data_IF_646503207640
#
_entry.id   IF_646503207640
#
_cell.length_a   1.000
_cell.length_b   1.000
_cell.length_c   1.000
_cell.angle_alpha   90.00
_cell.angle_beta   90.00
_cell.angle_gamma   90.00
#
_symmetry.space_group_name_H-M   'P 1'
#
loop_
_entity.id
_entity.type
_entity.pdbx_description
1 polymer ?
#
# COMPACT_ATOMS: atom_id res chain seq x y z
N UNK A 1 28.17 -10.66 5.43
CA UNK A 1 28.25 -9.32 6.29
C UNK A 1 26.40 -9.59 7.22
N UNK A 2 27.21 -9.69 8.56
CA UNK A 2 25.97 -9.72 9.39
C UNK A 2 25.02 -8.89 9.44
N UNK A 3 23.72 -9.00 10.56
CA UNK A 3 22.52 -7.94 10.95
C UNK A 3 23.48 -6.94 11.90
N UNK A 4 23.96 -7.34 13.08
CA UNK A 4 24.70 -6.40 13.58
C UNK A 4 25.91 -5.63 13.06
N UNK A 5 26.76 -6.17 12.60
CA UNK A 5 27.72 -5.07 11.14
C UNK A 5 26.44 -4.36 10.53
N UNK A 6 25.43 -4.79 9.92
CA UNK A 6 24.60 -3.51 9.17
C UNK A 6 24.02 -3.13 10.31
N UNK A 7 23.26 -3.10 10.84
CA UNK A 7 23.00 -2.23 11.79
C UNK A 7 23.82 -0.98 12.84
N UNK A 8 24.79 -1.64 13.08
CA UNK A 8 25.69 -0.53 13.33
C UNK A 8 26.47 0.35 12.32
N UNK A 9 26.72 -0.31 10.96
CA UNK A 9 26.87 0.47 9.99
C UNK A 9 25.91 1.50 9.88
N UNK A 10 24.62 1.27 9.67
CA UNK A 10 23.98 2.65 9.79
C UNK A 10 23.77 3.44 10.67
N UNK A 11 23.95 3.05 11.74
CA UNK A 11 23.99 4.22 12.89
C UNK A 11 25.22 4.74 12.89
N UNK A 12 26.39 4.22 12.60
CA UNK A 12 27.40 4.93 12.46
C UNK A 12 27.34 5.87 11.06
N UNK A 13 26.73 5.89 9.84
CA UNK A 13 26.61 6.77 8.83
C UNK A 13 27.69 6.14 7.85
N UNK A 14 27.99 4.67 7.81
CA UNK A 14 29.05 4.51 6.92
C UNK A 14 28.24 4.17 5.70
N UNK A 15 28.95 4.83 4.48
CA UNK A 15 28.33 4.77 3.41
C UNK A 15 28.92 4.00 2.61
N UNK A 16 29.62 2.98 2.43
CA UNK A 16 29.44 1.52 2.01
C UNK A 16 28.39 1.02 2.51
N UNK A 17 28.37 0.56 3.18
CA UNK A 17 27.35 -0.15 4.17
C UNK A 17 25.69 -0.01 3.83
N UNK A 18 25.64 1.66 3.65
CA UNK A 18 24.41 2.11 3.45
C UNK A 18 24.09 2.01 2.37
N UNK A 19 25.32 2.03 0.89
CA UNK A 19 24.99 1.75 -0.26
C UNK A 19 24.78 0.44 -0.44
N UNK A 20 25.63 -0.17 -0.24
CA UNK A 20 25.37 -1.90 -0.23
C UNK A 20 23.90 -2.57 -0.01
N UNK A 21 23.57 -2.14 1.58
CA UNK A 21 22.16 -2.32 2.06
C UNK A 21 21.51 -1.98 1.19
N UNK A 22 21.13 -1.23 0.96
CA UNK A 22 20.00 -0.27 0.37
C UNK A 22 19.91 -0.44 -1.37
N UNK A 23 20.75 -0.38 -1.85
CA UNK A 23 20.83 -0.15 -3.27
C UNK A 23 20.78 -1.40 -3.90
N UNK A 24 21.16 -2.38 -3.07
CA UNK A 24 22.04 -3.93 -3.76
C UNK A 24 20.72 -4.76 -2.40
N UNK A 25 21.50 -4.68 -1.49
CA UNK A 25 20.79 -6.45 -0.43
C UNK A 25 19.13 -6.24 -0.81
N UNK A 26 18.70 -4.92 -0.61
CA UNK A 26 16.80 -4.73 0.07
C UNK A 26 16.11 -4.33 -1.61
N UNK A 27 17.10 -4.41 -2.39
CA UNK A 27 16.09 -3.57 -4.14
C UNK A 27 15.07 -4.68 -4.32
N UNK A 28 15.11 -5.67 -4.56
CA UNK A 28 13.91 -6.46 -4.35
C UNK A 28 12.95 -6.49 -3.33
N UNK A 29 13.13 -6.36 -2.39
CA UNK A 29 12.44 -5.78 -0.87
C UNK A 29 11.39 -4.69 -1.31
N UNK A 30 12.25 -3.50 -1.27
CA UNK A 30 11.71 -2.33 -1.46
C UNK A 30 10.77 -2.06 -2.69
N UNK A 31 11.36 -2.54 -4.20
CA UNK A 31 10.56 -2.87 -5.41
C UNK A 31 8.83 -3.31 -4.95
N UNK A 32 8.94 -4.51 -3.99
CA UNK A 32 7.65 -4.94 -3.41
C UNK A 32 7.15 -3.98 -2.86
N UNK A 33 7.89 -3.44 -1.51
CA UNK A 33 6.96 -2.75 -0.67
C UNK A 33 5.89 -1.56 -1.59
N UNK A 34 7.37 -0.54 -2.52
CA UNK A 34 7.06 0.50 -3.32
C UNK A 34 5.61 0.13 -4.33
N UNK A 35 5.56 -1.06 -4.71
CA UNK A 35 4.46 -1.44 -6.26
C UNK A 35 3.04 -1.92 -4.97
N UNK A 36 3.06 -2.52 -3.32
CA UNK A 36 2.05 -2.38 -2.48
C UNK A 36 1.72 -1.45 -1.90
N UNK A 37 2.39 -0.35 -1.44
CA UNK A 37 1.93 0.75 -0.70
C UNK A 37 1.30 1.77 -1.69
N UNK A 38 1.94 2.38 -3.03
CA UNK A 38 1.75 3.36 -3.48
C UNK A 38 1.15 3.15 -4.55
N UNK A 39 0.27 3.64 -5.39
CA UNK A 39 -0.65 3.45 -6.49
C UNK A 39 0.23 4.13 -7.86
N UNK A 40 0.87 5.15 -7.61
CA UNK A 40 1.66 5.99 -8.60
C UNK A 40 3.17 5.59 -8.90
N UNK A 41 4.17 5.81 -9.65
CA UNK A 41 5.36 5.67 -9.83
C UNK A 41 5.99 6.97 -8.55
N UNK A 42 6.75 6.02 -7.86
CA UNK A 42 7.68 6.33 -6.67
C UNK A 42 9.36 6.12 -7.49
N UNK A 43 9.79 7.43 -7.00
CA UNK A 43 11.41 7.31 -7.46
C UNK A 43 12.25 6.38 -6.30
N UNK A 44 12.66 5.43 -6.61
CA UNK A 44 14.04 4.56 -5.62
C UNK A 44 14.68 5.16 -4.61
N UNK A 45 15.07 5.86 -4.98
CA UNK A 45 15.93 7.03 -4.12
C UNK A 45 15.45 8.07 -3.91
N UNK A 46 14.07 8.56 -3.79
CA UNK A 46 13.12 8.97 -2.85
C UNK A 46 12.42 8.48 -1.75
N UNK A 47 12.27 6.86 -2.10
CA UNK A 47 11.89 6.13 -1.19
C UNK A 47 12.86 5.80 -0.42
N UNK A 48 14.11 5.80 -0.68
CA UNK A 48 15.27 5.16 0.17
C UNK A 48 15.40 6.04 1.05
N UNK A 49 15.67 7.66 0.59
CA UNK A 49 16.21 8.58 1.32
C UNK A 49 15.02 9.07 2.56
N UNK A 50 13.38 8.73 1.68
CA UNK A 50 12.75 8.99 3.03
C UNK A 50 12.92 7.78 4.36
N UNK A 51 12.78 6.74 3.83
CA UNK A 51 13.28 5.55 4.54
C UNK A 51 14.17 5.74 5.54
N UNK A 52 15.47 6.18 4.90
CA UNK A 52 16.61 6.51 6.34
C UNK A 52 16.49 7.38 6.77
N UNK A 53 15.82 8.77 6.56
CA UNK A 53 15.75 9.28 7.73
C UNK A 53 14.81 8.93 8.51
N UNK A 54 14.06 7.98 8.97
CA UNK A 54 12.90 7.86 9.41
C UNK A 54 13.66 6.72 10.40
N UNK A 55 14.44 5.80 9.83
CA UNK A 55 15.63 4.93 10.62
C UNK A 55 16.66 5.76 11.47
N UNK A 56 17.10 6.71 10.93
CA UNK A 56 18.27 7.98 11.92
C UNK A 56 17.37 8.52 12.54
N UNK A 57 15.64 8.96 12.82
CA UNK A 57 15.28 9.88 13.33
C UNK A 57 15.50 9.37 14.83
N UNK A 58 15.43 10.64 15.80
CA UNK A 58 16.07 10.56 17.25
C UNK A 58 17.27 9.75 17.67
N UNK A 59 18.00 10.18 16.94
CA UNK A 59 19.79 9.19 16.78
C UNK A 59 19.22 8.21 16.67
N UNK A 60 18.78 7.60 15.77
CA UNK A 60 18.75 6.38 15.46
C UNK A 60 17.90 5.45 16.51
N UNK A 61 16.93 5.90 17.24
CA UNK A 61 16.83 5.15 18.50
C UNK A 61 15.96 3.91 17.48
N UNK A 62 15.17 4.07 16.82
CA UNK A 62 14.61 2.82 15.91
C UNK A 62 15.40 1.59 15.82
N UNK A 63 16.73 2.02 15.49
CA UNK A 63 18.21 0.88 15.27
C UNK A 63 18.51 0.35 16.19
N UNK A 64 18.90 1.19 17.46
CA UNK A 64 19.02 0.87 18.64
C UNK A 64 18.21 0.18 19.67
N UNK A 65 16.94 0.42 19.37
CA UNK A 65 15.93 -0.57 19.73
C UNK A 65 15.80 -1.75 18.96
N UNK A 66 16.27 -2.33 17.96
CA UNK A 66 16.54 -3.44 17.44
C UNK A 66 17.17 -4.93 18.00
N UNK A 67 16.21 -5.37 18.34
CA UNK A 67 16.59 -6.43 19.84
C UNK A 67 17.20 -8.00 18.85
N UNK A 68 16.96 -8.03 17.77
CA UNK A 68 17.86 -9.24 17.31
C UNK A 68 17.19 -10.38 16.92
N UNK A 69 15.95 -10.48 17.18
CA UNK A 69 14.57 -11.65 18.06
C UNK A 69 14.08 -12.05 16.21
N UNK A 70 14.72 -11.36 15.21
CA UNK A 70 14.24 -11.17 13.74
C UNK A 70 15.85 -11.34 12.26
N UNK A 71 15.36 -11.44 11.72
CA UNK A 71 16.75 -10.78 10.79
C UNK A 71 16.59 -9.63 10.49
N UNK A 72 17.46 -8.18 10.34
CA UNK A 72 17.35 -7.19 10.18
C UNK A 72 15.90 -6.82 9.07
N UNK A 73 16.00 -7.75 8.11
CA UNK A 73 15.66 -7.26 6.66
C UNK A 73 14.20 -7.92 6.94
N UNK A 74 13.97 -8.28 7.58
CA UNK A 74 12.24 -8.46 7.92
C UNK A 74 12.08 -7.78 9.33
N UNK A 75 12.65 -7.05 10.26
CA UNK A 75 12.31 -6.37 10.87
C UNK A 75 11.69 -4.51 10.35
N UNK A 76 13.01 -4.86 9.04
CA UNK A 76 12.94 -3.39 8.30
C UNK A 76 11.84 -3.15 7.28
N UNK A 77 11.70 -4.91 6.79
CA UNK A 77 10.27 -4.65 5.57
C UNK A 77 8.85 -3.95 6.72
N UNK A 78 8.95 -4.83 7.94
CA UNK A 78 7.46 -3.81 8.73
C UNK A 78 7.52 -2.57 8.97
N UNK A 79 8.64 -2.25 9.13
CA UNK A 79 9.44 -0.85 9.74
C UNK A 79 8.57 0.00 8.36
N UNK A 80 9.34 -0.39 7.41
CA UNK A 80 9.21 0.31 6.15
C UNK A 80 7.27 0.25 5.58
N UNK A 81 7.00 -0.86 5.84
CA UNK A 81 5.89 -0.77 5.14
C UNK A 81 4.86 0.05 6.11
N UNK A 82 4.83 0.03 7.61
CA UNK A 82 4.26 0.73 8.62
C UNK A 82 4.19 2.26 8.10
N UNK A 83 5.08 2.83 8.22
CA UNK A 83 5.61 4.12 7.95
C UNK A 83 5.22 4.85 6.69
N UNK A 84 5.51 4.19 5.43
CA UNK A 84 5.08 4.60 4.14
C UNK A 84 3.40 4.46 4.14
N UNK A 85 2.86 3.63 4.74
CA UNK A 85 1.21 3.45 5.11
C UNK A 85 0.64 4.31 5.54
N UNK A 86 1.21 4.82 7.11
CA UNK A 86 0.97 5.86 7.60
C UNK A 86 1.36 7.49 6.90
N UNK A 87 2.41 7.38 6.47
CA UNK A 87 2.76 8.77 5.57
C UNK A 87 1.58 9.05 4.61
N UNK A 88 1.84 8.17 4.01
CA UNK A 88 0.42 7.80 2.84
C UNK A 88 -0.94 8.45 3.76
N UNK A 89 -1.31 7.84 4.53
CA UNK A 89 -2.60 8.39 4.79
C UNK A 89 -2.56 9.89 5.51
N UNK A 90 -1.39 10.22 6.24
CA UNK A 90 -1.04 11.68 6.72
C UNK A 90 -1.29 12.52 5.61
N UNK A 91 -0.28 12.35 4.49
CA UNK A 91 -0.94 13.16 3.40
C UNK A 91 -2.43 13.25 2.52
N UNK A 92 -2.79 12.36 2.33
CA UNK A 92 -4.68 12.05 2.30
C UNK A 92 -5.48 12.95 3.06
N UNK A 93 -4.80 13.01 4.40
CA UNK A 93 -5.56 13.72 5.43
C UNK A 93 -5.02 15.21 4.96
N UNK A 94 -4.06 15.25 4.83
CA UNK A 94 -3.69 16.44 4.68
C UNK A 94 -3.64 17.47 3.15
N UNK A 95 -3.94 16.58 1.70
CA UNK A 95 -4.79 17.29 0.72
C UNK A 95 -6.19 17.26 0.77
N UNK A 96 -6.62 16.59 2.04
CA UNK A 96 -8.45 16.94 1.93
C UNK A 96 -8.26 19.09 2.69
N UNK A 97 -7.17 19.75 2.93
CA UNK A 97 -7.03 20.69 3.36
C UNK A 97 -6.66 21.55 2.52
N UNK A 98 -5.77 21.61 1.25
CA UNK A 98 -5.42 22.01 0.51
C UNK A 98 -6.14 21.98 -0.86
N UNK A 99 -6.13 23.28 -1.22
CA UNK A 99 -6.93 23.14 -2.79
C UNK A 99 -6.28 23.34 -3.93
N UNK A 100 -6.24 21.93 -4.99
CA UNK A 100 -6.27 22.29 -6.34
C UNK A 100 -5.05 23.14 -7.14
N UNK A 101 -3.72 22.15 -7.24
CA UNK A 101 -3.61 22.15 -8.50
C UNK A 101 -3.52 20.92 -9.50
N UNK A 102 -4.31 21.65 -10.76
CA UNK A 102 -4.61 21.44 -11.72
C UNK A 102 -3.13 20.48 -12.80
N UNK A 103 -3.06 19.18 -13.08
CA UNK A 103 -2.62 18.89 -14.13
C UNK A 103 -3.50 17.90 -14.64
N UNK A 104 -4.12 18.39 -15.76
CA UNK A 104 -4.55 17.32 -16.90
C UNK A 104 -3.89 16.15 -17.62
N UNK A 105 -4.35 14.84 -16.77
CA UNK A 105 -4.13 13.89 -18.31
C UNK A 105 -5.27 12.78 -18.52
N UNK A 106 -5.64 13.82 -19.97
CA UNK A 106 -6.60 13.00 -20.33
C UNK A 106 -6.90 11.51 -20.26
N UNK A 107 -8.27 11.26 -20.57
CA UNK A 107 -9.40 10.52 -20.94
C UNK A 107 -9.93 9.19 -19.97
N UNK A 108 -11.22 9.16 -19.94
CA UNK A 108 -11.70 7.48 -19.15
C UNK A 108 -11.63 7.05 -19.72
N UNK A 109 -11.16 5.67 -20.01
CA UNK A 109 -10.58 4.02 -20.03
C UNK A 109 -11.84 3.77 -20.12
N UNK A 110 -13.04 3.95 -20.56
CA UNK A 110 -14.18 3.53 -20.57
C UNK A 110 -14.35 1.99 -21.17
N UNK A 111 -13.22 1.32 -21.76
CA UNK A 111 -13.20 -0.14 -22.30
C UNK A 111 -12.85 -1.31 -21.46
N UNK A 112 -12.08 -1.18 -20.55
CA UNK A 112 -11.69 -2.55 -19.92
C UNK A 112 -12.64 -3.26 -19.24
N UNK A 113 -13.62 -3.01 -18.73
CA UNK A 113 -14.52 -2.95 -17.51
C UNK A 113 -16.06 -3.11 -17.98
N UNK A 114 -16.48 -3.06 -19.05
CA UNK A 114 -17.92 -3.50 -19.50
C UNK A 114 -17.58 -4.91 -19.71
N UNK A 115 -18.13 -5.77 -18.82
CA UNK A 115 -18.75 -7.08 -18.44
C UNK A 115 -18.09 -8.18 -18.66
N UNK A 116 -17.78 -8.20 -17.37
CA UNK A 116 -18.03 -9.69 -16.55
C UNK A 116 -19.32 -9.34 -16.15
N UNK A 117 -20.19 -9.95 -16.28
CA UNK A 117 -21.52 -10.47 -15.75
C UNK A 117 -22.02 -9.98 -14.36
N UNK A 118 -22.85 -8.82 -14.29
CA UNK A 118 -23.34 -8.53 -12.53
C UNK A 118 -23.67 -9.62 -11.93
N UNK A 119 -23.97 -11.22 -12.37
CA UNK A 119 -23.77 -12.04 -11.87
C UNK A 119 -23.04 -12.87 -11.41
N UNK A 120 -21.94 -13.19 -12.03
CA UNK A 120 -20.89 -13.23 -11.31
C UNK A 120 -19.72 -12.62 -10.45
N UNK A 121 -20.23 -11.13 -10.39
CA UNK A 121 -19.60 -10.06 -9.29
C UNK A 121 -20.47 -9.97 -8.10
N UNK A 122 -21.19 -10.52 -7.98
CA UNK A 122 -22.43 -10.48 -6.82
C UNK A 122 -22.16 -11.94 -6.00
N UNK A 123 -21.71 -13.17 -6.95
CA UNK A 123 -20.84 -14.29 -6.23
C UNK A 123 -19.70 -14.25 -5.83
N UNK A 124 -19.02 -13.47 -6.33
CA UNK A 124 -17.63 -12.82 -6.25
C UNK A 124 -17.28 -12.59 -4.93
N UNK A 125 -18.33 -11.22 -4.54
CA UNK A 125 -18.36 -10.55 -3.69
C UNK A 125 -18.81 -11.56 -2.62
N UNK A 126 -19.63 -12.28 -2.69
CA UNK A 126 -19.94 -13.11 -1.45
C UNK A 126 -18.91 -14.35 -1.17
N UNK A 127 -17.83 -14.41 -1.37
CA UNK A 127 -16.75 -15.09 -1.23
C UNK A 127 -15.87 -14.42 -0.30
N UNK A 128 -15.97 -12.92 -0.74
CA UNK A 128 -15.41 -11.77 0.37
C UNK A 128 -16.13 -11.86 1.93
N UNK A 129 -15.03 -12.55 3.31
CA UNK A 129 -15.41 -12.77 4.24
C UNK A 129 -15.39 -11.18 4.92
N UNK A 130 -15.19 -10.24 4.66
CA UNK A 130 -15.22 -8.84 5.47
C UNK A 130 -16.46 -7.87 4.54
N UNK A 131 -17.69 -8.21 5.63
CA UNK A 131 -19.16 -8.02 5.46
C UNK A 131 -18.86 -6.13 4.88
N UNK A 132 -17.83 -5.25 5.20
CA UNK A 132 -17.90 -4.09 5.48
C UNK A 132 -17.16 -3.71 3.89
N UNK A 133 -16.43 -4.64 3.38
CA UNK A 133 -15.74 -4.92 1.75
C UNK A 133 -16.83 -4.54 0.67
N UNK A 134 -17.53 -5.55 1.05
CA UNK A 134 -19.21 -6.60 0.47
C UNK A 134 -19.23 -5.03 0.33
N UNK A 135 -20.27 -4.37 1.21
CA UNK A 135 -20.99 -3.10 1.19
C UNK A 135 -20.45 -2.41 0.21
N UNK A 136 -19.51 -1.94 0.27
CA UNK A 136 -18.71 -0.48 -0.20
C UNK A 136 -18.72 -0.75 -1.84
N UNK A 137 -17.81 -2.17 -1.76
CA UNK A 137 -18.27 -2.49 -3.27
C UNK A 137 -19.19 -2.48 -3.94
N UNK A 138 -20.20 -2.86 -3.20
CA UNK A 138 -21.67 -2.92 -3.64
C UNK A 138 -22.42 -1.64 -4.11
N UNK A 139 -22.21 -0.57 -2.99
CA UNK A 139 -22.83 0.70 -3.10
C UNK A 139 -21.92 1.44 -3.81
N UNK A 140 -20.95 0.93 -4.63
CA UNK A 140 -20.15 1.79 -4.82
C UNK A 140 -20.16 1.69 -6.83
N UNK A 141 -20.12 0.53 -7.07
CA UNK A 141 -20.09 -0.65 -8.07
C UNK A 141 -21.31 -0.86 -8.66
N UNK A 142 -22.34 -1.02 -8.11
CA UNK A 142 -23.38 -1.79 -8.27
C UNK A 142 -24.76 -0.70 -8.80
N UNK A 143 -24.83 0.06 -7.20
CA UNK A 143 -25.80 1.17 -7.38
C UNK A 143 -25.36 2.59 -7.09
N UNK A 144 -23.77 2.58 -7.96
CA UNK A 144 -23.41 4.16 -8.16
C UNK A 144 -23.65 4.88 -7.17
N UNK A 145 -23.78 4.92 -5.65
CA UNK A 145 -23.60 5.48 -4.68
C UNK A 145 -22.13 6.29 -4.57
N UNK A 146 -22.72 8.12 -4.69
CA UNK A 146 -21.19 8.48 -4.78
C UNK A 146 -20.57 8.48 -3.82
N UNK A 147 -19.40 8.47 -3.63
CA UNK A 147 -18.24 8.14 -2.37
C UNK A 147 -18.88 9.11 -0.97
N UNK A 148 -18.68 10.38 -1.22
CA UNK A 148 -18.68 11.04 -0.34
C UNK A 148 -20.18 10.71 0.44
N UNK A 149 -21.66 10.90 -0.40
CA UNK A 149 -22.60 10.56 0.28
C UNK A 149 -22.43 9.02 0.95
N UNK A 150 -21.93 8.09 0.33
CA UNK A 150 -21.65 6.92 1.14
C UNK A 150 -20.63 6.47 2.24
N UNK A 151 -19.39 7.75 2.59
CA UNK A 151 -19.02 7.92 3.17
C UNK A 151 -19.53 8.99 4.56
N UNK A 152 -20.54 9.66 4.22
CA UNK A 152 -21.79 10.09 5.13
C UNK A 152 -22.55 8.81 5.87
N UNK A 153 -23.18 7.89 4.67
CA UNK A 153 -24.33 7.28 5.27
C UNK A 153 -23.45 5.93 6.38
N UNK A 154 -22.01 5.88 5.94
CA UNK A 154 -21.47 5.06 6.65
C UNK A 154 -20.73 6.01 8.13
N UNK A 155 -21.09 6.99 8.39
CA UNK A 155 -20.02 7.66 9.37
C UNK A 155 -18.43 7.39 9.33
N UNK A 156 -18.33 7.80 8.28
CA UNK A 156 -16.83 7.52 8.01
C UNK A 156 -16.24 8.98 7.40
N UNK A 157 -15.08 9.11 7.47
CA UNK A 157 -14.36 10.20 6.38
C UNK A 157 -14.37 9.82 4.63
N UNK A 158 -14.83 9.99 3.86
CA UNK A 158 -14.44 10.00 2.36
C UNK A 158 -13.15 9.03 1.98
N UNK A 159 -11.83 9.51 2.85
CA UNK A 159 -10.54 8.92 2.90
C UNK A 159 -10.28 7.61 3.67
N UNK A 160 -11.05 7.72 4.77
CA UNK A 160 -11.37 6.02 5.36
C UNK A 160 -12.16 5.05 4.16
N UNK A 161 -13.03 5.72 3.17
CA UNK A 161 -13.94 5.00 2.47
C UNK A 161 -13.17 4.54 1.74
N UNK A 162 -12.52 5.45 0.73
CA UNK A 162 -11.39 4.95 -0.06
C UNK A 162 -10.57 4.10 0.17
N UNK A 163 -10.04 4.20 1.49
CA UNK A 163 -8.72 3.32 2.01
C UNK A 163 -9.59 1.48 2.32
N UNK A 164 -10.99 1.38 2.44
CA UNK A 164 -12.03 0.34 2.41
C UNK A 164 -12.08 0.06 0.88
N UNK A 165 -12.35 0.63 0.31
CA UNK A 165 -12.62 0.36 -1.14
C UNK A 165 -11.33 -0.39 -2.15
N UNK A 166 -9.91 0.25 -1.61
CA UNK A 166 -8.86 -0.47 -2.27
C UNK A 166 -8.42 -1.51 -1.38
N UNK A 167 -8.88 -2.18 -0.13
CA UNK A 167 -8.50 -3.06 0.53
C UNK A 167 -10.00 -4.24 0.03
N UNK A 168 -10.93 -3.55 -0.07
CA UNK A 168 -11.67 -4.37 -0.78
C UNK A 168 -11.50 -4.85 -2.26
N UNK A 169 -11.56 -3.81 -3.57
CA UNK A 169 -10.67 -4.20 -4.85
C UNK A 169 -9.53 -5.62 -4.49
N UNK A 170 -8.51 -5.28 -3.50
CA UNK A 170 -7.44 -6.22 -3.71
C UNK A 170 -8.11 -7.60 -3.25
N UNK A 171 -9.13 -7.92 -1.94
CA UNK A 171 -9.49 -9.01 -1.82
C UNK A 171 -9.95 -9.42 -3.10
N UNK A 172 -11.31 -8.72 -3.56
CA UNK A 172 -11.81 -9.00 -4.53
C UNK A 172 -10.74 -10.04 -6.09
N UNK A 173 -9.40 -9.34 -6.40
CA UNK A 173 -8.94 -9.73 -7.23
C UNK A 173 -8.10 -11.20 -6.61
N UNK A 174 -8.12 -11.13 -5.71
CA UNK A 174 -8.04 -12.42 -5.08
C UNK A 174 -8.28 -13.67 -4.91
N UNK A 175 -9.75 -12.96 -5.10
CA UNK A 175 -10.60 -14.44 -5.01
C UNK A 175 -11.07 -14.73 -6.63
N UNK A 176 -11.03 -13.31 -7.69
CA UNK A 176 -11.30 -13.45 -8.76
C UNK A 176 -10.05 -14.55 -9.27
N UNK A 177 -8.85 -14.35 -8.71
CA UNK A 177 -7.53 -14.78 -10.09
C UNK A 177 -7.49 -16.47 -9.11
N UNK A 178 -8.29 -16.42 -7.89
CA UNK A 178 -8.01 -17.62 -7.23
C UNK A 178 -8.91 -18.89 -8.13
N UNK A 179 -10.49 -18.16 -8.56
CA UNK A 179 -11.36 -18.61 -9.29
C UNK A 179 -10.94 -19.17 -10.82
N UNK A 180 -10.69 -18.43 -11.20
CA UNK A 180 -9.51 -18.59 -12.86
C UNK A 180 -8.98 -19.85 -12.85
N UNK A 181 -7.92 -19.60 -11.76
CA UNK A 181 -7.36 -21.23 -12.00
C UNK A 181 -7.92 -22.39 -11.29
N UNK A 182 -8.88 -21.95 -10.78
CA UNK A 182 -9.99 -23.40 -10.52
C UNK A 182 -10.59 -23.68 -12.04
N UNK A 183 -10.65 -22.68 -12.69
CA UNK A 183 -11.26 -23.26 -14.25
C UNK A 183 -10.40 -23.61 -14.75
N UNK A 184 -8.98 -23.14 -14.94
CA UNK A 184 -7.76 -23.67 -16.29
C UNK A 184 -7.15 -25.06 -16.07
N UNK A 185 -7.58 -25.33 -14.43
CA UNK A 185 -7.42 -26.71 -13.84
C UNK A 185 -8.22 -27.93 -14.60
N UNK A 186 -9.30 -27.84 -15.03
CA UNK A 186 -9.84 -28.92 -15.66
C UNK A 186 -10.02 -29.33 -16.95
#
# INVERSE_FOLDING_TARGET
MTDQEIVQGLIDRNNTITQYFFFEKCQPLFRSIMRLVFSYKVDYNEFVNELYQELLDDDAYKLRQFDYRSTFLQWLKVVAIRYFIRKRNDVIEDVSKEILYNERTDEPDESENKIMARMDVERLLGLIDNKRYVYVLQKLMIEGVPPESLAKNMDITPANLYNIKKRAILALTHIVLNDIKSYVKR
#
